data_IF_193175926598
#
_entry.id   IF_193175926598
#
_cell.length_a   1.000
_cell.length_b   1.000
_cell.length_c   1.000
_cell.angle_alpha   90.00
_cell.angle_beta   90.00
_cell.angle_gamma   90.00
#
_symmetry.space_group_name_H-M   'P 1'
#
loop_
_entity.id
_entity.type
_entity.pdbx_description
1 polymer ?
#
# COMPACT_ATOMS: atom_id res chain seq x y z
N UNK A 1 15.37 6.95 -50.39
CA UNK A 1 16.39 6.40 -49.71
C UNK A 1 16.84 6.84 -48.91
N UNK A 2 16.33 7.31 -47.45
CA UNK A 2 16.86 6.11 -46.67
C UNK A 2 17.74 6.78 -45.81
N UNK A 3 18.17 7.21 -44.38
CA UNK A 3 18.12 6.75 -43.41
C UNK A 3 18.11 7.73 -42.40
N UNK A 4 16.94 8.09 -40.75
CA UNK A 4 17.00 8.24 -39.74
C UNK A 4 17.77 7.38 -39.02
N UNK A 5 18.53 8.29 -38.13
CA UNK A 5 19.06 7.64 -37.34
C UNK A 5 18.57 7.51 -35.83
N UNK A 6 17.92 6.14 -35.23
CA UNK A 6 17.45 5.76 -34.15
C UNK A 6 18.30 6.03 -32.55
N UNK A 7 18.20 6.56 -32.24
CA UNK A 7 19.06 6.35 -30.69
C UNK A 7 18.16 5.40 -29.68
N UNK A 8 19.22 4.61 -29.33
CA UNK A 8 18.34 3.71 -28.60
C UNK A 8 18.55 3.54 -26.78
N UNK A 9 17.57 3.95 -26.27
CA UNK A 9 18.15 4.06 -24.75
C UNK A 9 17.72 2.49 -23.89
N UNK A 10 19.00 2.29 -23.48
CA UNK A 10 19.48 1.21 -22.91
C UNK A 10 18.66 1.23 -21.41
N UNK A 11 17.61 0.40 -20.87
CA UNK A 11 17.45 0.00 -19.20
C UNK A 11 18.68 -0.62 -18.54
N UNK A 12 19.05 -0.27 -17.50
CA UNK A 12 19.58 -0.61 -16.73
C UNK A 12 19.37 -1.87 -15.96
N UNK A 13 19.84 -2.86 -15.91
CA UNK A 13 19.43 -4.05 -15.08
C UNK A 13 18.82 -5.26 -15.51
N UNK A 14 19.38 -5.83 -16.32
CA UNK A 14 19.03 -7.63 -16.97
C UNK A 14 20.18 -7.91 -16.94
N UNK A 15 20.62 -8.92 -16.63
CA UNK A 15 21.41 -10.46 -16.24
C UNK A 15 23.47 -9.99 -16.26
N UNK A 16 23.53 -10.64 -15.19
CA UNK A 16 24.82 -11.76 -15.60
C UNK A 16 24.95 -13.14 -14.70
N UNK A 17 23.74 -14.25 -15.59
CA UNK A 17 24.24 -15.04 -15.46
C UNK A 17 25.86 -15.60 -16.15
N UNK A 18 26.90 -15.97 -15.01
CA UNK A 18 27.97 -16.64 -15.23
C UNK A 18 27.87 -18.04 -14.97
N UNK A 19 28.09 -19.15 -16.16
CA UNK A 19 28.40 -20.81 -15.80
C UNK A 19 29.80 -20.99 -16.32
N UNK A 20 30.11 -22.05 -15.76
CA UNK A 20 30.85 -23.00 -15.61
C UNK A 20 31.84 -23.13 -14.47
N UNK A 21 32.65 -24.23 -13.91
CA UNK A 21 32.62 -25.77 -14.95
C UNK A 21 32.82 -26.75 -13.33
N UNK A 22 32.46 -27.97 -13.97
CA UNK A 22 32.61 -29.23 -13.31
C UNK A 22 33.59 -29.80 -12.17
N UNK A 23 33.62 -30.40 -10.89
CA UNK A 23 34.10 -31.94 -10.70
C UNK A 23 33.67 -32.66 -9.79
N UNK A 24 33.73 -33.63 -9.81
CA UNK A 24 33.56 -34.93 -9.00
C UNK A 24 32.52 -34.95 -7.52
N UNK A 25 31.23 -36.10 -7.80
CA UNK A 25 31.36 -37.27 -6.90
C UNK A 25 32.00 -37.67 -5.71
N UNK A 26 31.04 -37.49 -4.45
CA UNK A 26 31.13 -38.85 -3.56
C UNK A 26 30.45 -38.73 -2.29
N UNK A 27 29.25 -40.05 -2.70
CA UNK A 27 29.14 -40.83 -1.02
C UNK A 27 28.32 -39.92 -0.07
N UNK A 28 27.40 -41.22 0.46
CA UNK A 28 26.49 -41.19 1.52
C UNK A 28 27.48 -40.99 3.16
N UNK A 29 26.51 -40.27 3.89
CA UNK A 29 26.08 -40.49 5.12
C UNK A 29 25.47 -39.76 5.98
N UNK A 30 24.13 -40.56 6.41
CA UNK A 30 23.32 -39.96 7.39
C UNK A 30 24.09 -40.01 9.08
N UNK A 31 23.44 -38.83 9.37
CA UNK A 31 23.57 -39.07 11.58
C UNK A 31 23.14 -37.54 11.41
N UNK A 32 22.45 -37.37 12.77
CA UNK A 32 21.30 -36.58 12.87
C UNK A 32 21.09 -34.61 13.12
N UNK A 33 20.32 -34.29 12.91
CA UNK A 33 19.95 -32.44 13.58
C UNK A 33 20.47 -32.71 15.09
N UNK A 34 20.79 -31.75 15.47
CA UNK A 34 21.08 -30.97 17.01
C UNK A 34 20.45 -29.75 16.81
N UNK A 35 19.48 -29.65 17.63
CA UNK A 35 18.38 -28.19 17.50
C UNK A 35 19.69 -27.04 18.55
N UNK A 36 19.51 -26.32 18.18
CA UNK A 36 20.91 -25.16 18.45
C UNK A 36 20.02 -24.36 18.91
N UNK A 37 20.04 -24.99 20.65
CA UNK A 37 18.97 -24.02 21.43
C UNK A 37 19.75 -22.46 21.08
N UNK A 38 18.85 -21.19 20.75
CA UNK A 38 19.27 -20.29 20.51
C UNK A 38 18.28 -19.42 21.68
N UNK A 39 19.35 -19.31 23.07
CA UNK A 39 18.87 -18.90 24.22
C UNK A 39 18.53 -17.46 23.82
N UNK A 40 17.67 -16.27 23.50
CA UNK A 40 17.70 -15.47 23.10
C UNK A 40 16.85 -14.73 24.22
N UNK A 41 17.26 -14.57 25.40
CA UNK A 41 16.36 -13.86 26.78
C UNK A 41 15.69 -12.34 25.65
N UNK A 42 14.78 -12.17 25.32
CA UNK A 42 13.53 -11.18 24.95
C UNK A 42 12.78 -11.18 25.55
N UNK A 43 12.76 -9.74 25.94
CA UNK A 43 11.58 -9.45 26.53
C UNK A 43 9.68 -9.69 25.90
N UNK A 44 9.32 -10.59 25.64
CA UNK A 44 8.36 -11.35 25.44
C UNK A 44 6.85 -10.39 25.35
N UNK A 45 6.95 -9.29 25.14
CA UNK A 45 5.60 -8.51 24.68
C UNK A 45 5.28 -8.89 23.57
N UNK A 46 4.07 -9.01 23.82
CA UNK A 46 3.47 -9.56 22.43
C UNK A 46 3.20 -8.10 21.64
N UNK A 47 4.13 -7.46 20.58
CA UNK A 47 3.98 -6.51 19.90
C UNK A 47 2.33 -6.65 19.61
N UNK A 48 1.59 -6.13 19.97
CA UNK A 48 0.13 -5.50 19.51
C UNK A 48 0.00 -4.54 18.24
N UNK A 49 -0.60 -5.34 17.13
CA UNK A 49 -0.59 -4.60 15.70
C UNK A 49 -1.51 -3.88 16.01
N UNK A 50 -1.67 -2.04 15.67
CA UNK A 50 -2.84 -1.48 15.38
C UNK A 50 -4.06 -2.51 14.59
N UNK A 51 -5.19 -1.30 14.99
CA UNK A 51 -6.35 -2.24 14.37
C UNK A 51 -7.00 -1.04 13.92
N UNK A 52 -7.04 -1.29 11.84
CA UNK A 52 -7.66 0.05 11.51
C UNK A 52 -9.02 0.35 11.57
N UNK A 53 -9.45 1.64 11.70
CA UNK A 53 -10.55 2.04 11.56
C UNK A 53 -10.56 3.63 10.78
N UNK A 54 -11.59 4.06 10.46
CA UNK A 54 -11.50 5.14 9.81
C UNK A 54 -12.10 6.23 10.88
N UNK A 55 -11.84 7.19 10.78
CA UNK A 55 -11.60 8.70 11.58
C UNK A 55 -12.31 9.55 11.09
N UNK A 56 -13.49 10.17 12.35
CA UNK A 56 -14.06 11.11 11.36
C UNK A 56 -13.68 12.58 11.09
N UNK A 57 -13.79 13.33 10.39
CA UNK A 57 -13.26 14.94 9.95
C UNK A 57 -11.86 14.48 9.59
N UNK A 58 -11.43 13.94 9.43
CA UNK A 58 -10.46 13.39 7.99
C UNK A 58 -10.42 13.81 6.84
N UNK A 59 -10.76 13.13 6.27
CA UNK A 59 -10.91 12.98 4.50
C UNK A 59 -10.24 12.72 3.76
N UNK A 60 -8.89 12.60 4.08
CA UNK A 60 -7.92 12.76 3.31
C UNK A 60 -7.58 11.81 2.35
N UNK A 61 -8.54 10.14 2.02
CA UNK A 61 -8.48 9.65 1.69
C UNK A 61 -9.37 10.27 0.15
N UNK A 62 -9.78 11.23 -0.03
CA UNK A 62 -10.60 11.93 -0.75
C UNK A 62 -10.03 13.26 -1.44
N UNK A 63 -8.41 12.70 -0.95
CA UNK A 63 -7.68 13.78 -2.00
C UNK A 63 -6.91 12.88 -3.37
N UNK A 64 -7.71 12.74 -4.60
CA UNK A 64 -7.86 11.62 -5.29
C UNK A 64 -6.32 12.20 -6.19
N UNK A 65 -6.13 13.29 -6.31
CA UNK A 65 -4.83 13.28 -7.07
C UNK A 65 -3.61 14.01 -6.09
N UNK A 66 -2.62 12.82 -6.13
CA UNK A 66 -1.95 13.42 -5.04
C UNK A 66 -0.25 13.45 -5.91
N UNK A 67 -0.39 13.51 -6.84
CA UNK A 67 1.07 13.22 -7.41
C UNK A 67 1.97 12.20 -7.58
N UNK A 68 3.20 12.08 -8.20
CA UNK A 68 4.00 11.11 -8.93
C UNK A 68 4.43 10.02 -7.62
N UNK A 69 3.76 10.35 -6.37
CA UNK A 69 4.85 9.29 -5.53
C UNK A 69 3.34 8.44 -4.51
N UNK A 70 2.29 8.26 -5.67
CA UNK A 70 1.30 7.41 -5.50
C UNK A 70 1.07 6.83 -6.62
N UNK A 71 0.66 5.79 -7.00
CA UNK A 71 0.08 5.27 -7.99
C UNK A 71 -1.02 5.72 -8.52
N UNK A 72 -1.05 5.88 -9.78
CA UNK A 72 -1.80 6.23 -10.66
C UNK A 72 -2.94 5.04 -10.84
N UNK A 73 -4.47 5.68 -10.91
CA UNK A 73 -5.64 4.91 -11.48
C UNK A 73 -5.22 3.53 -12.05
N UNK A 74 -4.35 3.96 -13.84
CA UNK A 74 -3.61 2.98 -14.13
C UNK A 74 -2.82 1.71 -14.03
N UNK A 75 -2.30 2.12 -12.65
CA UNK A 75 -1.54 1.18 -11.96
C UNK A 75 -2.21 0.20 -10.92
N UNK A 76 -3.42 0.78 -10.31
CA UNK A 76 -4.16 0.09 -9.53
C UNK A 76 -5.46 -0.92 -10.36
N UNK A 77 -5.86 -0.32 -10.98
CA UNK A 77 -7.09 -0.86 -11.61
C UNK A 77 -6.94 -1.62 -13.05
N UNK A 78 -7.20 -2.97 -12.77
CA UNK A 78 -7.13 -3.52 -14.12
C UNK A 78 -7.91 -3.07 -15.44
N UNK A 79 -9.70 -3.07 -14.92
CA UNK A 79 -10.46 -2.85 -15.35
C UNK A 79 -10.45 -1.08 -15.72
N UNK A 80 -11.00 -1.03 -16.83
CA UNK A 80 -10.95 0.56 -17.77
C UNK A 80 -11.98 1.20 -16.93
N UNK A 81 -13.07 0.95 -17.03
CA UNK A 81 -14.16 1.54 -16.13
C UNK A 81 -14.20 2.03 -14.80
N UNK A 82 -13.26 1.30 -14.26
CA UNK A 82 -12.63 1.79 -12.62
C UNK A 82 -11.27 3.25 -12.75
N UNK A 83 -10.91 3.19 -13.94
CA UNK A 83 -10.42 3.87 -14.18
C UNK A 83 -10.99 4.98 -14.42
N UNK A 84 -11.56 5.18 -15.59
CA UNK A 84 -13.00 6.29 -15.75
C UNK A 84 -13.46 6.73 -14.68
N UNK A 85 -13.92 5.94 -13.70
CA UNK A 85 -14.84 5.93 -12.60
C UNK A 85 -14.14 7.27 -11.91
N UNK A 86 -12.79 6.58 -11.36
CA UNK A 86 -11.88 7.40 -10.67
C UNK A 86 -11.89 8.39 -10.97
N UNK A 87 -11.54 8.73 -12.06
CA UNK A 87 -11.20 9.94 -13.25
C UNK A 87 -11.98 10.95 -12.79
N UNK A 88 -13.42 10.41 -13.10
CA UNK A 88 -14.57 11.31 -13.55
C UNK A 88 -14.80 11.71 -11.91
N UNK A 89 -14.06 11.12 -10.57
CA UNK A 89 -14.24 11.93 -9.34
C UNK A 89 -13.33 12.87 -9.16
N UNK A 90 -12.92 13.19 -9.79
CA UNK A 90 -11.43 14.43 -9.45
C UNK A 90 -12.13 15.47 -10.15
N UNK A 91 -12.10 16.37 -9.01
CA UNK A 91 -12.19 18.09 -9.52
C UNK A 91 -11.17 18.15 -9.83
N UNK A 92 -11.35 19.81 -10.19
CA UNK A 92 -10.18 20.88 -10.54
C UNK A 92 -9.28 20.85 -9.92
N UNK A 93 -9.44 20.99 -8.46
CA UNK A 93 -8.47 21.47 -7.36
C UNK A 93 -7.98 19.44 -6.36
N UNK A 94 -8.05 18.74 -7.59
CA UNK A 94 -7.82 17.27 -7.40
C UNK A 94 -8.48 16.47 -6.32
N UNK A 95 -9.54 17.26 -5.19
CA UNK A 95 -10.43 16.80 -5.14
C UNK A 95 -11.45 15.58 -5.36
N UNK A 96 -11.94 14.88 -4.89
CA UNK A 96 -12.98 14.02 -4.77
C UNK A 96 -14.10 14.95 -4.42
N UNK A 97 -15.21 15.10 -5.20
CA UNK A 97 -16.26 15.67 -6.20
C UNK A 97 -17.49 16.07 -5.23
N UNK A 98 -17.45 14.64 -4.37
CA UNK A 98 -18.36 14.25 -3.33
C UNK A 98 -17.69 14.14 -2.29
N UNK A 99 -16.65 15.06 -2.16
CA UNK A 99 -15.85 15.82 -0.76
C UNK A 99 -16.45 17.33 -0.27
N UNK A 100 -17.43 16.98 0.98
CA UNK A 100 -18.09 18.07 0.99
C UNK A 100 -16.94 18.69 1.86
N UNK A 101 -15.83 19.98 1.87
CA UNK A 101 -14.91 20.32 2.57
C UNK A 101 -15.20 20.85 3.84
N UNK A 102 -16.69 21.73 3.68
CA UNK A 102 -17.16 22.09 5.15
C UNK A 102 -17.01 21.31 6.10
N UNK A 103 -17.81 19.99 6.18
CA UNK A 103 -18.17 19.22 7.08
C UNK A 103 -17.31 17.64 6.79
N UNK A 104 -16.38 17.59 6.51
CA UNK A 104 -15.03 16.89 6.01
C UNK A 104 -15.88 15.25 5.36
N UNK A 105 -16.94 15.14 5.11
CA UNK A 105 -17.77 14.24 4.71
C UNK A 105 -17.89 14.10 3.00
N UNK A 106 -18.22 13.04 2.74
CA UNK A 106 -18.46 12.30 1.37
C UNK A 106 -19.85 12.20 1.25
N UNK A 107 -20.26 12.94 0.47
CA UNK A 107 -21.67 13.47 0.14
C UNK A 107 -22.53 11.73 -0.54
N UNK A 108 -21.91 10.64 -0.90
CA UNK A 108 -22.34 9.58 -1.03
C UNK A 108 -21.87 8.32 -0.38
N UNK A 109 -21.33 8.68 0.80
CA UNK A 109 -20.77 7.70 1.91
C UNK A 109 -20.98 6.17 1.54
N UNK A 110 -22.71 6.31 1.55
CA UNK A 110 -23.39 5.11 1.90
C UNK A 110 -22.91 4.06 0.38
N UNK A 111 -23.11 4.94 -0.75
CA UNK A 111 -23.54 4.77 -2.22
C UNK A 111 -21.58 4.49 -2.99
N UNK A 112 -20.73 5.00 -2.20
CA UNK A 112 -19.55 4.86 -2.08
C UNK A 112 -18.69 3.80 -3.18
N UNK A 113 -17.86 4.01 -4.27
CA UNK A 113 -17.20 2.85 -5.45
C UNK A 113 -16.57 1.69 -4.05
N UNK A 114 -16.35 0.82 -4.93
CA UNK A 114 -15.81 -0.30 -4.16
C UNK A 114 -14.14 0.47 -3.55
N UNK A 115 -13.43 0.59 -4.54
CA UNK A 115 -12.48 1.07 -4.18
C UNK A 115 -11.50 2.49 -2.99
N UNK A 116 -13.05 3.26 -3.26
CA UNK A 116 -13.00 4.03 -1.94
C UNK A 116 -13.53 3.41 -0.78
N UNK A 117 -13.30 2.32 -0.42
CA UNK A 117 -14.07 1.29 0.57
C UNK A 117 -12.77 0.86 1.50
N UNK A 118 -12.02 1.35 2.61
CA UNK A 118 -11.10 0.40 3.14
C UNK A 118 -11.36 -0.86 3.78
N UNK A 119 -11.76 -1.82 3.20
CA UNK A 119 -12.05 -2.95 3.78
C UNK A 119 -11.24 -4.15 3.38
N UNK A 120 -10.94 -5.16 3.82
CA UNK A 120 -10.29 -6.19 3.85
C UNK A 120 -10.33 -6.73 2.30
N UNK A 121 -11.40 -7.03 1.90
CA UNK A 121 -11.83 -7.83 0.33
C UNK A 121 -11.52 -6.69 -0.95
N UNK A 122 -11.71 -5.51 -0.38
CA UNK A 122 -10.68 -4.62 -1.61
C UNK A 122 -9.23 -4.70 -1.39
N UNK A 123 -8.99 -4.55 -0.28
CA UNK A 123 -6.80 -4.43 -0.61
C UNK A 123 -7.06 -5.74 -0.71
N UNK A 124 -7.58 -6.87 -0.88
CA UNK A 124 -7.32 -8.32 -1.35
C UNK A 124 -7.32 -8.30 -3.04
N UNK A 125 -8.25 -7.31 -3.24
CA UNK A 125 -8.80 -7.55 -4.93
C UNK A 125 -7.78 -6.61 -5.40
N UNK A 126 -7.16 -5.47 -5.01
CA UNK A 126 -6.44 -4.36 -5.47
C UNK A 126 -5.44 -4.30 -5.11
N UNK A 127 -4.40 -5.19 -4.65
CA UNK A 127 -3.24 -5.07 -4.07
C UNK A 127 -2.47 -6.96 -3.68
N UNK A 128 -3.21 -7.77 -3.45
CA UNK A 128 -3.01 -8.90 -2.80
C UNK A 128 -2.89 -9.28 -2.00
N UNK A 129 -3.42 -8.22 -0.99
CA UNK A 129 -3.07 -7.99 0.57
C UNK A 129 -4.21 -8.40 1.41
N UNK A 130 -3.70 -9.64 1.47
CA UNK A 130 -4.55 -10.78 2.97
C UNK A 130 -4.86 -9.92 3.91
N UNK A 131 -6.20 -10.57 4.25
CA UNK A 131 -7.39 -10.50 5.70
C UNK A 131 -5.79 -10.25 7.34
N UNK A 132 -5.08 -11.08 6.76
CA UNK A 132 -4.25 -11.38 8.48
C UNK A 132 -2.88 -9.89 8.30
N UNK A 133 -2.81 -9.26 6.93
CA UNK A 133 -1.78 -7.89 7.14
C UNK A 133 -2.75 -6.77 6.64
N UNK A 134 -3.99 -6.80 6.36
CA UNK A 134 -5.16 -5.78 5.98
C UNK A 134 -5.03 -5.12 7.08
N UNK A 135 -4.82 -4.90 8.60
CA UNK A 135 -4.75 -3.54 9.55
C UNK A 135 -3.37 -2.76 9.50
N UNK A 136 -2.47 -3.81 9.40
CA UNK A 136 -1.10 -2.70 9.17
C UNK A 136 -0.73 -2.32 7.81
N UNK A 137 -1.54 -2.81 7.06
CA UNK A 137 -0.94 -2.07 5.84
C UNK A 137 -1.90 -0.73 5.18
N UNK A 138 -3.50 -1.18 6.51
CA UNK A 138 -4.50 0.27 5.93
C UNK A 138 -3.83 0.94 6.63
N UNK A 139 -3.50 0.86 8.28
CA UNK A 139 -2.85 1.72 8.95
C UNK A 139 -1.63 2.82 8.06
N UNK A 140 -0.94 1.79 7.33
CA UNK A 140 0.53 2.49 6.64
C UNK A 140 -0.37 3.25 5.80
N UNK A 141 -1.09 3.00 4.60
CA UNK A 141 -1.67 3.53 3.86
C UNK A 141 -2.37 5.06 4.07
N UNK A 142 -3.16 4.80 5.27
CA UNK A 142 -3.68 6.13 5.93
C UNK A 142 -2.96 7.11 6.38
N UNK A 143 -2.13 6.62 6.93
CA UNK A 143 -0.70 7.21 7.81
C UNK A 143 -0.22 8.34 6.46
N UNK A 144 0.18 7.49 5.80
CA UNK A 144 1.16 8.39 4.07
C UNK A 144 0.12 9.21 3.63
N UNK A 145 -1.05 8.62 3.52
CA UNK A 145 -2.16 10.09 2.66
C UNK A 145 -2.08 11.00 3.32
N UNK A 146 -2.28 10.65 4.68
CA UNK A 146 -2.61 12.13 5.88
C UNK A 146 -1.40 12.58 5.87
N UNK A 147 -0.15 12.08 5.86
CA UNK A 147 1.01 13.22 5.89
C UNK A 147 1.19 13.97 4.98
N UNK A 148 0.85 13.13 3.70
CA UNK A 148 0.96 14.04 2.44
C UNK A 148 -0.15 15.12 2.40
N UNK A 149 -1.37 14.80 2.48
CA UNK A 149 -2.42 15.71 2.62
C UNK A 149 -2.04 16.78 3.57
N UNK A 150 -1.82 16.60 4.78
CA UNK A 150 -2.12 17.38 5.78
C UNK A 150 -1.23 17.85 7.01
N UNK A 151 0.07 16.98 6.07
CA UNK A 151 1.43 17.02 7.11
C UNK A 151 1.82 16.00 8.19
N UNK A 152 2.55 16.07 8.55
CA UNK A 152 3.32 15.24 9.61
C UNK A 152 2.88 15.50 10.85
N UNK A 153 2.76 16.76 11.49
CA UNK A 153 1.71 17.48 12.41
C UNK A 153 0.61 17.46 12.45
N UNK A 154 -0.13 17.15 11.98
CA UNK A 154 -1.69 17.26 11.38
C UNK A 154 -2.45 16.90 12.88
N UNK A 155 -3.33 17.46 12.62
CA UNK A 155 -4.60 17.07 14.00
C UNK A 155 -5.02 15.64 13.73
N UNK A 156 -5.21 15.55 12.25
CA UNK A 156 -6.29 14.11 11.68
C UNK A 156 -4.87 12.87 11.99
N UNK A 157 -3.65 13.25 11.93
CA UNK A 157 -2.63 12.16 12.15
C UNK A 157 -2.64 11.94 13.40
N UNK A 158 -2.46 12.35 14.00
CA UNK A 158 -2.82 12.59 15.66
C UNK A 158 -4.27 11.46 15.79
N UNK A 159 -5.01 11.99 15.41
CA UNK A 159 -6.56 11.55 15.19
C UNK A 159 -6.47 10.23 15.41
N UNK A 160 -5.86 10.25 13.80
CA UNK A 160 -6.00 8.59 13.84
C UNK A 160 -4.84 7.98 14.07
N UNK A 161 -4.05 8.20 14.24
CA UNK A 161 -2.80 7.25 15.51
C UNK A 161 -3.29 6.99 16.57
N UNK A 162 -4.05 7.75 17.39
CA UNK A 162 -4.96 7.54 18.69
C UNK A 162 -5.83 6.30 18.50
N UNK A 163 -6.51 6.54 17.41
CA UNK A 163 -8.06 5.87 17.44
C UNK A 163 -7.70 4.03 16.86
N UNK A 164 -6.66 3.80 15.93
CA UNK A 164 -6.04 2.63 15.26
C UNK A 164 -4.91 2.03 16.46
N UNK A 165 -4.54 2.73 17.64
CA UNK A 165 -3.43 2.21 18.83
C UNK A 165 -4.74 2.00 19.76
N UNK A 166 -5.82 2.40 20.32
CA UNK A 166 -6.90 2.60 21.49
C UNK A 166 -7.97 1.62 20.94
N UNK A 167 -8.04 0.90 20.06
CA UNK A 167 -9.29 0.57 19.98
C UNK A 167 -8.57 -0.97 19.84
N UNK A 168 -8.31 -1.44 20.98
CA UNK A 168 -7.44 -2.45 21.70
C UNK A 168 -7.90 -2.11 23.22
N UNK A 169 -8.64 -2.06 23.96
CA UNK A 169 -8.92 -1.93 25.15
C UNK A 169 -9.76 -2.88 25.48
#
# INVERSE_FOLDING_TARGET
MSYAAAVAFIPPCFVSVRAAARVKQQSKKTRPQKPATVTSNGFGGKKRDPMWQCVQNCGACCKLEKGPSFPSPHDIFEDPSDVQLYESLIGPDGWCINYEKSTRKCSIYAERPYFCRVEPEVFDLLYGISKAKFNKEACSCCTDTIKAVYGIDSEELQTFNHAVWTSIS
#
